data_IF_587462078384
#
_entry.id   IF_587462078384
#
_cell.length_a   1.000
_cell.length_b   1.000
_cell.length_c   1.000
_cell.angle_alpha   90.00
_cell.angle_beta   90.00
_cell.angle_gamma   90.00
#
_symmetry.space_group_name_H-M   'P 1'
#
loop_
_entity.id
_entity.type
_entity.pdbx_description
1 polymer ?
#
# COMPACT_ATOMS: atom_id res chain seq x y z
N UNK A 1 46.90 -4.96 29.24
CA UNK A 1 47.33 -5.49 29.80
C UNK A 1 46.49 -6.91 30.48
N UNK A 2 47.31 -7.88 29.36
CA UNK A 2 45.82 -9.03 29.68
C UNK A 2 45.80 -9.25 31.29
N UNK A 3 44.82 -9.49 31.78
CA UNK A 3 44.80 -9.93 33.05
C UNK A 3 44.95 -11.38 33.69
N UNK A 4 45.93 -11.75 33.66
CA UNK A 4 46.46 -12.74 33.94
C UNK A 4 46.41 -13.57 35.06
N UNK A 5 45.27 -13.50 36.13
CA UNK A 5 45.17 -13.49 37.07
C UNK A 5 43.77 -14.43 37.80
N UNK A 6 43.70 -15.07 36.82
CA UNK A 6 42.76 -16.69 37.38
C UNK A 6 42.26 -17.94 36.70
N UNK A 7 43.51 -18.10 36.16
CA UNK A 7 43.64 -19.58 35.08
C UNK A 7 43.68 -20.28 36.02
N UNK A 8 43.26 -21.72 36.92
CA UNK A 8 43.20 -22.23 37.68
C UNK A 8 43.77 -23.80 37.30
N UNK A 9 44.92 -23.73 37.18
CA UNK A 9 45.50 -24.84 36.03
C UNK A 9 46.27 -26.11 37.03
N UNK A 10 45.82 -27.17 37.09
CA UNK A 10 46.28 -28.23 37.94
C UNK A 10 47.90 -28.52 37.85
N UNK A 11 48.17 -28.66 36.46
CA UNK A 11 50.16 -28.51 35.91
C UNK A 11 50.30 -27.80 35.12
N UNK A 12 51.44 -27.64 35.02
CA UNK A 12 52.33 -27.00 34.29
C UNK A 12 52.03 -27.27 32.05
N UNK A 13 51.55 -28.58 32.11
CA UNK A 13 51.53 -28.79 30.83
C UNK A 13 50.35 -28.22 30.21
N UNK A 14 49.42 -28.12 31.21
CA UNK A 14 47.64 -27.79 31.00
C UNK A 14 48.04 -26.02 30.64
N UNK A 15 49.14 -25.20 31.87
CA UNK A 15 49.17 -24.00 31.21
C UNK A 15 49.93 -23.89 30.44
N UNK A 16 50.91 -24.39 29.89
CA UNK A 16 51.86 -24.11 28.54
C UNK A 16 50.37 -24.74 27.14
N UNK A 17 49.19 -25.43 27.38
CA UNK A 17 48.78 -25.94 26.57
C UNK A 17 47.65 -24.42 26.23
N UNK A 18 47.37 -24.19 27.40
CA UNK A 18 46.33 -22.84 27.30
C UNK A 18 47.33 -21.28 27.01
N UNK A 19 48.15 -21.24 27.52
CA UNK A 19 49.18 -19.73 26.93
C UNK A 19 49.00 -20.31 25.49
N UNK A 20 49.84 -21.46 25.08
CA UNK A 20 49.97 -21.64 23.55
C UNK A 20 48.41 -21.31 22.75
N UNK A 21 46.98 -21.67 23.25
CA UNK A 21 46.01 -21.58 22.80
C UNK A 21 45.64 -20.08 22.58
N UNK A 22 45.49 -19.25 23.82
CA UNK A 22 45.67 -17.90 23.64
C UNK A 22 46.36 -17.31 23.11
N UNK A 23 47.58 -17.28 22.74
CA UNK A 23 49.03 -16.87 22.06
C UNK A 23 48.30 -17.02 20.26
N UNK A 24 48.07 -18.28 20.13
CA UNK A 24 47.17 -18.59 18.73
C UNK A 24 46.00 -17.57 18.17
N UNK A 25 45.51 -17.26 19.48
CA UNK A 25 44.03 -16.12 19.10
C UNK A 25 44.02 -15.22 19.55
N UNK A 26 45.04 -14.83 20.07
CA UNK A 26 45.81 -13.19 19.78
C UNK A 26 46.31 -12.53 18.90
N UNK A 27 46.94 -13.70 18.20
CA UNK A 27 47.64 -14.28 16.94
C UNK A 27 46.44 -13.74 15.65
N UNK A 28 45.11 -14.40 15.94
CA UNK A 28 44.42 -14.44 15.11
C UNK A 28 44.04 -13.01 14.79
N UNK A 29 43.80 -12.60 16.34
CA UNK A 29 42.92 -10.92 16.62
C UNK A 29 43.42 -9.99 16.04
N UNK A 30 45.09 -10.08 15.82
CA UNK A 30 45.89 -8.86 15.78
C UNK A 30 45.84 -8.69 14.09
N UNK A 31 45.82 -10.34 13.50
CA UNK A 31 45.80 -10.31 12.31
C UNK A 31 44.47 -9.78 10.99
N UNK A 32 43.06 -9.88 12.34
CA UNK A 32 42.10 -9.30 12.19
C UNK A 32 42.61 -7.77 11.14
N UNK A 33 42.04 -7.91 9.85
CA UNK A 33 42.14 -5.73 10.08
C UNK A 33 40.73 -5.34 10.68
N UNK A 34 40.79 -4.50 10.86
CA UNK A 34 39.82 -3.65 11.35
C UNK A 34 38.56 -3.04 10.32
N UNK A 35 37.74 -4.41 9.87
CA UNK A 35 36.84 -3.94 8.82
C UNK A 35 35.69 -2.88 9.31
N UNK A 36 36.36 -1.66 8.44
CA UNK A 36 35.02 -0.96 8.45
C UNK A 36 33.88 -0.87 8.00
N UNK A 37 32.84 -0.69 9.28
CA UNK A 37 31.36 -1.25 8.74
C UNK A 37 30.86 -0.15 8.28
N UNK A 38 29.75 0.71 7.78
CA UNK A 38 29.62 1.94 7.47
C UNK A 38 28.43 1.79 8.25
N UNK A 39 27.87 2.95 9.22
CA UNK A 39 27.27 3.08 10.28
C UNK A 39 26.06 4.01 9.36
N UNK A 40 26.75 4.73 8.52
CA UNK A 40 25.41 5.77 8.20
C UNK A 40 25.16 5.98 6.59
N UNK A 41 24.09 5.67 6.04
CA UNK A 41 23.98 5.79 4.58
C UNK A 41 23.65 7.07 3.97
N UNK A 42 23.74 7.55 2.84
CA UNK A 42 23.02 8.71 2.27
C UNK A 42 22.54 8.30 1.38
N UNK A 43 20.73 8.63 1.07
CA UNK A 43 20.15 7.81 0.00
C UNK A 43 19.26 9.08 -0.69
N UNK A 44 19.80 9.38 -1.93
CA UNK A 44 18.70 9.67 -2.94
C UNK A 44 18.42 8.84 -3.77
N UNK A 45 16.90 9.26 -3.97
CA UNK A 45 15.47 8.55 -4.81
C UNK A 45 15.06 9.60 -5.79
N UNK A 46 15.08 9.39 -6.71
CA UNK A 46 14.17 9.87 -8.03
C UNK A 46 13.44 9.08 -8.30
N UNK A 47 12.23 9.43 -8.17
CA UNK A 47 11.01 8.51 -8.82
C UNK A 47 10.37 9.90 -10.27
N UNK A 48 10.27 9.14 -10.84
CA UNK A 48 9.35 10.23 -12.44
C UNK A 48 8.44 9.30 -13.04
N UNK A 49 7.35 10.04 -13.03
CA UNK A 49 6.68 9.00 -13.40
C UNK A 49 5.60 10.38 -14.51
N UNK A 50 4.98 9.53 -15.84
CA UNK A 50 4.41 9.90 -16.85
C UNK A 50 3.56 9.22 -17.22
N UNK A 51 2.10 9.60 -17.48
CA UNK A 51 0.70 8.74 -18.35
C UNK A 51 0.21 9.66 -19.07
N UNK A 52 -0.50 9.30 -19.87
CA UNK A 52 -1.56 9.55 -20.38
C UNK A 52 -3.04 8.99 -20.58
N UNK A 53 -4.02 9.23 -19.91
CA UNK A 53 -5.16 8.29 -19.60
C UNK A 53 -5.92 9.12 -21.27
N UNK A 54 -6.53 7.79 -21.86
CA UNK A 54 -7.57 8.57 -22.84
C UNK A 54 -8.87 7.72 -22.73
N UNK A 55 -9.87 8.34 -23.05
CA UNK A 55 -11.41 7.59 -23.38
C UNK A 55 -11.93 8.33 -24.59
N UNK A 56 -12.02 6.88 -25.11
CA UNK A 56 -12.83 6.84 -26.83
C UNK A 56 -13.75 6.12 -26.30
N UNK A 57 -14.98 6.75 -27.47
CA UNK A 57 -16.27 6.21 -27.78
C UNK A 57 -16.56 7.23 -28.77
N UNK A 58 -16.90 5.94 -30.03
CA UNK A 58 -17.38 6.23 -31.22
C UNK A 58 -18.78 6.54 -31.65
N UNK A 59 -19.39 5.75 -30.50
CA UNK A 59 -21.03 6.44 -30.88
C UNK A 59 -21.75 6.72 -28.75
N UNK A 60 -21.96 7.05 -28.46
CA UNK A 60 -22.58 7.84 -27.08
C UNK A 60 -24.44 7.17 -27.29
N UNK A 61 -25.28 6.49 -26.86
CA UNK A 61 -26.52 6.50 -27.00
C UNK A 61 -27.10 7.84 -26.44
N UNK A 62 -28.16 8.08 -27.38
CA UNK A 62 -28.69 9.69 -27.48
C UNK A 62 -29.09 9.56 -25.98
N UNK A 63 -29.44 10.94 -25.44
CA UNK A 63 -29.60 11.20 -24.23
C UNK A 63 -28.63 10.57 -23.19
N UNK A 64 -28.15 10.03 -23.33
CA UNK A 64 -26.78 9.04 -22.42
C UNK A 64 -26.23 9.73 -21.13
N UNK A 65 -25.51 10.63 -21.77
CA UNK A 65 -25.16 11.48 -20.70
C UNK A 65 -25.98 13.04 -20.29
N UNK A 66 -25.99 13.49 -19.37
CA UNK A 66 -26.65 14.63 -18.65
C UNK A 66 -26.49 15.78 -19.21
N UNK A 67 -25.09 15.86 -19.56
CA UNK A 67 -24.30 17.21 -19.82
C UNK A 67 -22.96 16.60 -21.41
N UNK A 68 -22.66 17.66 -21.69
CA UNK A 68 -21.58 18.21 -22.68
C UNK A 68 -20.99 19.42 -22.49
N UNK A 69 -19.64 19.23 -22.08
CA UNK A 69 -19.07 20.58 -21.88
C UNK A 69 -18.33 21.03 -22.78
N UNK A 70 -18.01 20.37 -23.96
CA UNK A 70 -17.24 20.39 -25.21
C UNK A 70 -17.52 19.31 -25.97
N UNK A 71 -17.74 19.74 -27.35
CA UNK A 71 -17.79 18.94 -28.61
C UNK A 71 -16.73 18.82 -29.17
N UNK A 72 -15.92 19.62 -29.93
CA UNK A 72 -14.49 19.40 -30.31
C UNK A 72 -13.41 20.44 -30.22
N UNK A 73 -12.33 19.50 -28.94
CA UNK A 73 -11.84 20.62 -28.13
C UNK A 73 -9.98 19.36 -29.02
N UNK A 74 -10.17 18.83 -29.48
CA UNK A 74 -8.54 17.52 -29.41
C UNK A 74 -8.53 17.83 -31.40
N UNK A 75 -9.60 18.64 -32.22
CA UNK A 75 -9.47 18.03 -33.50
C UNK A 75 -9.20 17.22 -34.02
N UNK A 76 -9.88 15.91 -33.48
CA UNK A 76 -9.68 14.58 -34.01
C UNK A 76 -10.77 13.97 -34.88
N UNK A 77 -11.51 14.97 -35.15
CA UNK A 77 -13.21 14.07 -35.68
C UNK A 77 -13.92 13.96 -34.77
N UNK A 78 -13.84 13.57 -33.36
CA UNK A 78 -14.58 13.27 -32.21
C UNK A 78 -16.06 14.10 -32.05
N UNK A 79 -16.51 14.72 -33.02
CA UNK A 79 -17.44 15.90 -32.92
C UNK A 79 -18.64 14.74 -32.49
N UNK A 80 -20.15 15.53 -32.08
CA UNK A 80 -21.44 14.56 -31.81
C UNK A 80 -21.36 14.01 -30.87
N UNK A 81 -21.81 13.19 -31.22
CA UNK A 81 -21.91 11.88 -30.40
C UNK A 81 -20.54 11.16 -29.96
N UNK A 82 -19.76 11.25 -30.71
CA UNK A 82 -18.32 10.68 -30.09
C UNK A 82 -17.88 11.36 -29.42
N UNK A 83 -16.85 10.44 -28.57
CA UNK A 83 -15.90 11.05 -27.40
C UNK A 83 -14.56 10.53 -27.70
N UNK A 84 -13.53 12.00 -27.14
CA UNK A 84 -12.28 11.78 -27.21
C UNK A 84 -11.86 12.55 -25.79
N UNK A 85 -11.29 11.90 -24.55
CA UNK A 85 -10.88 12.52 -23.21
C UNK A 85 -9.94 12.13 -23.21
N UNK A 86 -8.70 13.00 -23.00
CA UNK A 86 -7.31 12.67 -22.48
C UNK A 86 -6.93 13.65 -21.56
N UNK A 87 -6.32 12.89 -20.92
CA UNK A 87 -5.88 13.85 -19.35
C UNK A 87 -4.42 13.03 -19.02
N UNK A 88 -3.22 14.49 -19.16
CA UNK A 88 -2.12 13.99 -18.88
C UNK A 88 -1.71 13.98 -17.38
N UNK A 89 -0.64 13.39 -16.56
CA UNK A 89 -0.30 13.50 -15.72
C UNK A 89 1.70 13.13 -15.55
N UNK A 90 2.08 14.36 -14.91
CA UNK A 90 3.65 13.84 -14.90
C UNK A 90 3.77 14.06 -13.57
N UNK A 91 4.79 13.36 -12.76
CA UNK A 91 5.53 13.84 -11.69
C UNK A 91 6.64 13.53 -11.39
N UNK A 92 7.80 13.96 -10.65
CA UNK A 92 8.61 14.22 -10.32
C UNK A 92 9.23 14.35 -8.79
N UNK A 93 9.41 13.41 -8.53
CA UNK A 93 9.75 13.06 -6.58
C UNK A 93 11.49 12.67 -6.49
N UNK A 94 11.74 14.08 -5.69
CA UNK A 94 12.78 14.01 -5.16
C UNK A 94 13.26 13.66 -3.59
N UNK A 95 13.77 12.11 -3.28
CA UNK A 95 13.76 12.20 -1.75
C UNK A 95 14.96 12.05 -1.40
N UNK A 96 15.91 12.58 -0.51
CA UNK A 96 16.68 13.00 0.31
C UNK A 96 16.79 12.36 1.39
N UNK A 97 17.38 10.94 2.12
CA UNK A 97 17.54 10.24 3.68
C UNK A 97 18.81 10.10 4.34
N UNK A 98 19.00 10.42 5.41
CA UNK A 98 20.25 10.14 6.19
C UNK A 98 19.47 8.65 6.79
N UNK A 99 20.36 7.56 7.26
CA UNK A 99 20.12 6.17 7.69
C UNK A 99 21.20 5.99 8.54
N UNK A 100 20.84 5.51 9.75
CA UNK A 100 21.58 5.03 10.65
C UNK A 100 21.48 3.69 10.41
N UNK A 101 22.50 2.47 10.12
CA UNK A 101 21.71 1.47 10.24
C UNK A 101 21.63 0.40 11.77
N UNK A 102 21.03 -0.54 11.80
CA UNK A 102 20.81 -0.86 13.21
C UNK A 102 22.27 -1.61 14.08
N UNK A 103 22.34 -1.78 15.10
CA UNK A 103 23.39 -1.51 15.73
C UNK A 103 24.79 -0.67 15.51
N UNK A 104 24.31 0.40 15.00
CA UNK A 104 25.19 1.64 15.11
C UNK A 104 25.69 1.99 16.30
N UNK A 105 25.27 1.79 17.19
CA UNK A 105 25.74 2.18 18.73
C UNK A 105 25.89 0.90 19.60
N UNK A 106 26.07 0.22 20.04
CA UNK A 106 26.21 -0.92 21.19
C UNK A 106 24.53 -0.49 22.21
N UNK A 107 24.02 0.25 22.40
CA UNK A 107 22.99 0.63 23.22
C UNK A 107 21.57 0.66 22.39
N UNK A 108 21.77 1.30 20.91
CA UNK A 108 20.29 1.58 19.81
C UNK A 108 20.54 0.11 18.99
N UNK A 109 19.91 -0.71 19.63
CA UNK A 109 19.69 -2.00 18.52
C UNK A 109 18.80 -1.61 17.14
N UNK A 110 17.70 -0.61 16.88
CA UNK A 110 17.26 -0.33 16.04
C UNK A 110 17.50 0.82 14.88
N UNK A 111 17.42 0.35 13.87
CA UNK A 111 18.30 1.70 12.52
C UNK A 111 17.32 2.81 12.73
N UNK A 112 17.35 4.02 12.48
CA UNK A 112 16.95 4.97 12.13
C UNK A 112 17.18 5.83 11.11
N UNK A 113 16.09 6.29 9.97
CA UNK A 113 15.91 6.79 8.80
C UNK A 113 15.25 8.32 9.14
N UNK A 114 16.03 9.80 8.65
CA UNK A 114 15.16 11.00 8.64
C UNK A 114 15.39 11.13 7.16
N UNK A 115 14.16 11.39 6.51
CA UNK A 115 13.98 11.89 4.88
C UNK A 115 13.49 13.39 4.73
N UNK A 116 13.54 13.87 3.83
CA UNK A 116 12.63 14.91 3.23
C UNK A 116 12.40 14.89 1.48
N UNK A 117 11.27 14.82 1.20
CA UNK A 117 10.70 14.87 0.05
C UNK A 117 10.08 15.86 -0.87
N UNK A 118 10.71 16.41 -1.81
CA UNK A 118 10.21 16.95 -2.61
C UNK A 118 9.54 16.93 -3.97
N UNK A 119 7.98 16.84 -4.25
CA UNK A 119 7.38 16.38 -5.05
C UNK A 119 6.90 17.44 -6.18
N UNK A 120 6.84 17.61 -7.88
CA UNK A 120 6.54 18.65 -8.89
C UNK A 120 5.02 17.43 -9.62
N UNK A 121 3.72 18.38 -9.75
CA UNK A 121 2.70 17.58 -10.54
C UNK A 121 2.67 18.57 -11.45
N UNK A 122 2.43 17.92 -12.70
CA UNK A 122 1.63 18.54 -13.47
C UNK A 122 0.96 17.84 -14.30
N UNK A 123 -0.26 18.09 -13.95
CA UNK A 123 -1.68 17.77 -14.93
C UNK A 123 -2.39 18.57 -15.82
N UNK A 124 -2.75 17.63 -17.23
CA UNK A 124 -2.77 18.93 -18.27
C UNK A 124 -4.46 18.14 -18.71
N UNK A 125 -5.46 18.87 -18.84
CA UNK A 125 -6.84 18.43 -18.63
C UNK A 125 -7.39 19.96 -19.88
N UNK A 126 -9.05 19.30 -20.17
CA UNK A 126 -9.77 20.75 -20.41
C UNK A 126 -10.25 21.71 -19.46
N UNK A 127 -10.05 23.11 -19.73
CA UNK A 127 -10.67 24.15 -18.86
C UNK A 127 -11.15 24.87 -19.76
N UNK A 128 -12.43 25.68 -19.42
CA UNK A 128 -13.32 26.69 -19.68
C UNK A 128 -12.39 27.78 -19.38
N UNK A 129 -12.06 28.85 -20.20
CA UNK A 129 -11.72 30.17 -20.14
C UNK A 129 -12.85 31.06 -21.16
N UNK A 130 -12.83 32.15 -20.33
CA UNK A 130 -13.42 33.45 -20.99
C UNK A 130 -12.53 34.33 -21.56
N UNK A 131 -12.36 34.69 -23.00
CA UNK A 131 -11.60 35.16 -23.38
C UNK A 131 -12.60 36.43 -23.73
N UNK A 132 -12.14 37.94 -24.86
CA UNK A 132 -11.98 38.58 -25.16
C UNK A 132 -13.41 38.65 -26.54
N UNK A 133 -12.89 37.21 -27.12
CA UNK A 133 -13.07 37.12 -28.52
C UNK A 133 -14.51 35.82 -27.90
N UNK A 134 -14.59 35.82 -26.59
CA UNK A 134 -15.61 34.75 -26.59
C UNK A 134 -15.04 33.84 -25.56
N UNK A 135 -16.20 33.17 -25.03
CA UNK A 135 -15.83 31.73 -24.34
C UNK A 135 -15.51 30.62 -24.91
N UNK A 136 -14.49 29.75 -23.94
CA UNK A 136 -13.86 28.52 -25.28
C UNK A 136 -12.77 27.50 -24.03
N UNK A 137 -13.63 26.32 -24.58
CA UNK A 137 -12.38 25.21 -23.76
C UNK A 137 -11.07 24.93 -24.46
N UNK A 138 -10.11 24.76 -23.97
CA UNK A 138 -8.84 24.97 -24.00
C UNK A 138 -8.21 23.76 -23.20
N UNK A 139 -6.74 23.23 -23.70
CA UNK A 139 -6.00 22.17 -22.63
C UNK A 139 -5.22 22.79 -21.50
N UNK A 140 -5.17 22.82 -20.54
CA UNK A 140 -4.98 23.70 -19.70
C UNK A 140 -3.72 22.85 -18.90
N UNK A 141 -3.14 23.59 -18.26
CA UNK A 141 -1.93 22.63 -17.23
C UNK A 141 -1.85 23.15 -15.67
N UNK A 142 -2.25 22.09 -14.63
CA UNK A 142 -2.29 22.42 -13.25
C UNK A 142 -0.72 22.02 -12.66
N UNK A 143 -0.38 22.46 -11.90
CA UNK A 143 0.99 22.57 -11.15
C UNK A 143 0.86 22.91 -9.92
N UNK A 144 1.24 21.40 -9.19
CA UNK A 144 1.16 21.42 -7.81
C UNK A 144 2.64 21.07 -7.25
N UNK A 145 2.85 21.62 -6.18
CA UNK A 145 3.97 21.00 -5.30
C UNK A 145 3.66 20.51 -4.08
N UNK A 146 4.71 19.65 -3.61
CA UNK A 146 4.26 19.14 -2.22
C UNK A 146 5.64 18.62 -1.39
N UNK A 147 6.04 19.36 -0.33
CA UNK A 147 7.18 18.95 0.76
C UNK A 147 6.81 18.20 1.91
N UNK A 148 7.42 17.33 1.71
CA UNK A 148 7.21 16.39 3.04
C UNK A 148 8.19 16.28 3.71
N UNK A 149 8.47 15.40 5.36
CA UNK A 149 9.40 15.41 6.17
C UNK A 149 8.97 14.24 6.53
N UNK A 150 9.91 12.99 7.04
CA UNK A 150 9.64 11.70 7.83
C UNK A 150 10.74 11.33 8.54
N UNK A 151 10.26 10.50 8.87
CA UNK A 151 11.31 9.48 10.09
C UNK A 151 10.97 7.54 9.83
N UNK A 152 11.65 6.90 10.18
CA UNK A 152 11.55 5.80 10.63
C UNK A 152 12.43 4.75 11.35
N UNK A 153 11.99 3.93 12.44
CA UNK A 153 12.50 3.39 12.93
C UNK A 153 12.26 2.02 12.63
N UNK A 154 13.66 1.03 12.95
CA UNK A 154 12.81 -0.58 12.04
C UNK A 154 14.47 -0.98 13.38
N UNK A 155 13.84 -2.36 13.40
CA UNK A 155 14.65 -3.27 13.83
C UNK A 155 14.45 -4.65 12.81
N UNK A 156 15.13 -4.73 12.37
CA UNK A 156 14.62 -6.28 11.70
C UNK A 156 15.87 -7.33 11.67
N UNK A 157 16.76 -6.79 12.52
CA UNK A 157 18.29 -8.14 13.10
C UNK A 157 17.67 -8.72 14.31
N UNK A 158 17.82 -10.23 14.70
CA UNK A 158 17.21 -11.11 15.59
C UNK A 158 16.32 -11.90 14.64
N UNK A 159 15.86 -12.77 16.13
CA UNK A 159 14.80 -13.64 15.74
C UNK A 159 13.62 -13.87 16.44
N UNK A 160 13.61 -12.63 17.10
CA UNK A 160 12.21 -13.16 17.94
C UNK A 160 11.30 -11.82 17.80
N UNK A 161 12.24 -10.89 17.68
CA UNK A 161 10.93 -9.58 17.66
C UNK A 161 11.75 -8.34 16.14
N UNK A 162 10.98 -7.98 15.65
CA UNK A 162 10.84 -7.22 14.63
C UNK A 162 10.31 -6.36 14.58
N UNK A 163 10.07 -4.80 14.36
CA UNK A 163 9.55 -3.73 14.35
C UNK A 163 9.67 -2.39 13.35
N UNK A 164 8.73 -1.63 12.96
CA UNK A 164 8.96 -0.97 11.84
C UNK A 164 7.81 0.18 12.00
N UNK A 165 8.44 1.50 12.45
CA UNK A 165 7.65 2.69 12.66
C UNK A 165 7.96 3.55 11.29
N UNK A 166 7.03 4.04 10.72
CA UNK A 166 7.23 4.90 9.76
C UNK A 166 6.27 6.16 10.12
N UNK A 167 7.01 7.50 10.15
CA UNK A 167 6.12 8.43 10.21
C UNK A 167 6.64 9.62 9.18
N UNK A 168 5.27 10.46 8.12
CA UNK A 168 6.03 11.54 7.40
C UNK A 168 4.53 12.46 7.48
N UNK A 169 4.68 13.64 7.49
CA UNK A 169 4.15 15.10 6.91
C UNK A 169 4.36 15.71 6.07
N UNK A 170 3.23 16.32 5.43
CA UNK A 170 3.99 17.32 4.35
C UNK A 170 3.29 18.67 4.71
N UNK A 171 4.43 19.43 4.79
CA UNK A 171 4.62 20.71 5.35
C UNK A 171 4.29 21.53 4.25
N UNK A 172 3.78 21.59 2.74
CA UNK A 172 3.41 22.57 1.47
C UNK A 172 2.32 21.60 0.87
N UNK A 173 1.97 22.49 -0.79
CA UNK A 173 0.93 22.41 -1.12
C UNK A 173 -0.46 21.94 -0.56
N UNK A 174 -1.51 21.00 -1.37
CA UNK A 174 -2.54 20.73 -1.41
C UNK A 174 -2.77 19.67 0.13
N UNK A 175 -1.66 18.56 -0.16
CA UNK A 175 -1.50 18.49 1.05
C UNK A 175 -0.66 18.67 2.39
N UNK A 176 -0.35 19.78 2.61
CA UNK A 176 -0.05 20.71 3.61
C UNK A 176 -1.00 20.31 5.08
N UNK A 177 -0.09 19.64 6.02
CA UNK A 177 -0.43 19.13 7.44
C UNK A 177 -1.48 17.55 7.02
N UNK A 178 -1.03 17.07 5.76
CA UNK A 178 -1.21 15.55 5.82
C UNK A 178 -0.27 14.57 6.62
N UNK A 179 -0.96 13.53 7.71
CA UNK A 179 -0.30 13.05 8.24
C UNK A 179 -0.12 11.30 7.50
N UNK A 180 1.09 10.44 7.55
CA UNK A 180 0.94 9.24 7.70
C UNK A 180 1.81 8.42 8.65
N UNK A 181 1.51 7.58 9.48
CA UNK A 181 1.84 6.60 10.24
C UNK A 181 1.49 5.35 9.55
N UNK A 182 2.65 4.65 9.74
CA UNK A 182 2.94 2.86 9.84
C UNK A 182 3.56 2.46 10.91
N UNK A 183 3.14 1.47 11.47
CA UNK A 183 3.86 0.52 12.20
C UNK A 183 3.17 -0.54 11.99
N UNK A 184 4.53 -2.01 12.00
CA UNK A 184 4.24 -2.98 12.31
C UNK A 184 5.10 -3.61 13.07
N UNK A 185 4.70 -4.83 13.50
CA UNK A 185 5.74 -5.63 14.48
C UNK A 185 5.24 -6.83 14.25
N UNK A 186 6.03 -8.36 14.32
CA UNK A 186 6.43 -9.48 14.79
C UNK A 186 7.11 -9.99 15.54
N UNK A 187 6.05 -10.76 16.77
CA UNK A 187 6.59 -11.57 17.88
C UNK A 187 7.42 -12.95 17.34
N UNK A 188 7.87 -14.01 17.35
CA UNK A 188 8.29 -15.14 16.83
C UNK A 188 8.52 -15.86 17.92
N UNK A 189 7.96 -16.58 18.53
CA UNK A 189 8.27 -18.17 19.73
C UNK A 189 8.09 -19.22 19.65
N UNK A 190 9.06 -19.79 20.46
CA UNK A 190 8.82 -21.43 20.18
C UNK A 190 7.14 -21.66 21.27
N UNK A 191 6.13 -22.69 19.99
CA UNK A 191 4.69 -23.28 20.99
C UNK A 191 5.09 -24.13 20.43
N UNK A 192 4.31 -25.42 21.41
CA UNK A 192 3.49 -26.77 21.30
C UNK A 192 4.79 -27.41 19.76
N UNK A 193 5.85 -27.10 19.99
CA UNK A 193 7.01 -27.70 19.19
C UNK A 193 7.47 -26.86 17.70
N UNK A 194 6.71 -26.19 17.79
CA UNK A 194 7.24 -25.56 16.09
C UNK A 194 7.01 -23.60 16.84
N UNK A 195 7.09 -23.02 15.95
CA UNK A 195 7.52 -21.47 15.40
C UNK A 195 6.02 -20.87 15.83
N UNK A 196 5.42 -19.95 16.93
CA UNK A 196 4.59 -19.49 16.60
C UNK A 196 4.83 -17.88 15.85
N UNK A 197 4.10 -17.28 15.34
CA UNK A 197 4.09 -15.74 14.75
C UNK A 197 2.70 -15.08 15.30
N UNK A 198 3.21 -13.81 15.89
CA UNK A 198 2.25 -12.93 16.10
C UNK A 198 2.62 -11.55 15.70
N UNK A 199 1.92 -11.06 14.78
CA UNK A 199 2.25 -10.36 14.29
C UNK A 199 0.98 -8.99 14.46
N UNK A 200 1.39 -7.73 14.01
CA UNK A 200 0.38 -6.53 14.60
C UNK A 200 1.04 -5.17 13.46
N UNK A 201 0.15 -4.93 12.65
CA UNK A 201 0.05 -3.99 11.73
C UNK A 201 -0.64 -2.62 12.18
N UNK A 202 -0.79 -1.46 11.89
CA UNK A 202 -0.91 -0.49 12.08
C UNK A 202 -0.70 0.76 11.76
N UNK A 203 -2.01 1.04 11.18
CA UNK A 203 -1.75 2.53 10.44
C UNK A 203 -3.22 3.93 10.38
N UNK A 204 -2.20 5.10 10.53
CA UNK A 204 -2.88 5.81 10.48
C UNK A 204 -2.40 7.15 9.90
N UNK A 205 -3.98 7.71 8.37
CA UNK A 205 -3.83 8.16 7.68
C UNK A 205 -4.53 9.46 7.64
N UNK A 206 -4.40 10.71 7.66
CA UNK A 206 -4.87 12.05 7.88
C UNK A 206 -4.32 12.79 5.72
N UNK A 207 -5.11 12.50 5.23
CA UNK A 207 -4.66 12.70 4.01
C UNK A 207 -5.94 13.83 3.16
N UNK A 208 -5.28 14.90 2.42
CA UNK A 208 -5.67 15.01 1.25
C UNK A 208 -6.29 14.58 -0.18
N UNK A 209 -7.56 15.20 -0.49
CA UNK A 209 -7.92 14.12 -1.82
C UNK A 209 -6.75 14.30 -2.63
N UNK A 210 -6.67 13.69 -3.44
CA UNK A 210 -5.81 13.30 -4.77
C UNK A 210 -6.21 14.27 -5.94
N UNK A 211 -5.71 15.32 -6.47
CA UNK A 211 -6.10 15.81 -8.27
C UNK A 211 -7.26 15.38 -8.72
N UNK A 212 -7.62 14.31 -9.00
CA UNK A 212 -9.23 14.06 -10.31
C UNK A 212 -9.72 13.57 -9.33
N UNK A 213 -9.57 13.58 -7.86
CA UNK A 213 -10.74 13.57 -6.68
C UNK A 213 -11.78 15.19 -6.22
N UNK A 214 -10.33 15.90 -6.80
CA UNK A 214 -10.63 17.69 -6.45
C UNK A 214 -11.03 18.24 -8.13
N UNK A 215 -10.17 18.05 -8.90
CA UNK A 215 -10.50 18.65 -10.34
C UNK A 215 -10.58 17.37 -10.72
N UNK A 216 -11.56 17.32 -11.94
CA UNK A 216 -11.71 16.21 -13.35
C UNK A 216 -12.49 17.06 -14.24
N UNK A 217 -11.57 17.27 -15.50
CA UNK A 217 -12.72 17.83 -16.85
C UNK A 217 -12.73 16.68 -17.78
N UNK A 218 -13.99 16.69 -18.50
CA UNK A 218 -13.41 15.97 -19.60
C UNK A 218 -15.57 15.95 -20.12
N UNK A 219 -15.33 15.28 -21.53
CA UNK A 219 -16.81 15.85 -22.50
C UNK A 219 -17.81 15.67 -21.70
N UNK A 220 -18.65 15.26 -20.97
CA UNK A 220 -19.70 14.48 -20.04
C UNK A 220 -19.32 14.83 -18.63
N UNK A 221 -17.95 14.74 -17.85
CA UNK A 221 -17.79 14.60 -16.74
C UNK A 221 -17.02 15.73 -15.85
N UNK A 222 -17.56 16.90 -14.97
CA UNK A 222 -16.74 17.69 -15.05
C UNK A 222 -16.71 18.28 -13.61
N UNK A 223 -15.88 18.39 -12.58
CA UNK A 223 -15.96 19.12 -11.41
C UNK A 223 -15.10 19.77 -11.01
N UNK A 224 -15.12 20.68 -9.77
CA UNK A 224 -13.68 21.29 -9.06
C UNK A 224 -14.41 21.41 -7.82
N UNK A 225 -14.37 20.28 -7.15
CA UNK A 225 -14.73 20.01 -5.40
C UNK A 225 -13.15 20.60 -4.57
N UNK A 226 -13.59 21.91 -4.33
CA UNK A 226 -12.53 22.63 -3.12
C UNK A 226 -13.00 22.41 -2.09
N UNK A 227 -13.80 21.91 -1.59
CA UNK A 227 -15.06 21.96 -0.40
C UNK A 227 -14.16 20.41 0.17
N UNK A 228 -13.63 19.29 -0.07
CA UNK A 228 -13.43 17.92 0.43
C UNK A 228 -12.20 18.13 1.52
N UNK A 229 -12.96 17.63 2.70
CA UNK A 229 -11.89 17.35 3.83
C UNK A 229 -11.17 16.25 3.34
N UNK A 230 -9.69 16.24 4.58
CA UNK A 230 -9.23 15.45 4.46
C UNK A 230 -9.72 13.86 4.91
N UNK A 231 -10.07 13.07 4.67
CA UNK A 231 -9.88 11.18 4.58
C UNK A 231 -9.12 11.01 5.89
N UNK A 232 -9.89 10.72 6.76
CA UNK A 232 -9.00 9.54 8.07
C UNK A 232 -9.26 8.26 8.24
N UNK A 233 -8.01 7.65 7.88
CA UNK A 233 -8.35 6.30 8.12
C UNK A 233 -7.54 5.51 8.99
N UNK A 234 -7.99 4.86 10.26
CA UNK A 234 -6.74 4.43 11.32
C UNK A 234 -7.70 2.39 10.79
N UNK A 235 -6.18 1.94 10.71
CA UNK A 235 -6.66 0.46 11.18
C UNK A 235 -5.56 -0.32 12.35
N UNK A 236 -6.45 -0.78 12.81
CA UNK A 236 -5.32 -1.97 13.42
C UNK A 236 -5.58 -3.40 13.15
N UNK A 237 -4.88 -4.20 13.04
CA UNK A 237 -4.70 -5.47 12.64
C UNK A 237 -3.89 -6.83 13.52
N UNK A 238 -4.56 -7.84 13.49
CA UNK A 238 -3.40 -8.78 14.75
C UNK A 238 -3.57 -9.91 13.77
N UNK A 239 -2.34 -10.45 13.74
CA UNK A 239 -2.10 -11.73 12.61
C UNK A 239 -1.74 -12.99 13.62
N UNK A 240 -2.14 -14.29 14.00
CA UNK A 240 -1.80 -15.60 14.14
C UNK A 240 -1.25 -16.45 13.48
N UNK A 241 0.02 -16.52 13.08
CA UNK A 241 0.40 -17.42 12.45
C UNK A 241 0.54 -18.82 13.48
N UNK A 242 0.53 -20.22 12.70
CA UNK A 242 1.23 -21.27 13.38
C UNK A 242 1.51 -22.25 12.15
N UNK A 243 2.81 -22.67 11.77
CA UNK A 243 3.58 -22.95 10.65
C UNK A 243 3.29 -24.45 10.59
N UNK A 244 3.22 -25.34 11.79
CA UNK A 244 3.10 -26.48 11.93
C UNK A 244 2.01 -27.09 11.58
N UNK A 245 0.33 -26.35 12.10
CA UNK A 245 -0.63 -26.82 11.14
C UNK A 245 -1.20 -26.08 10.09
N UNK A 246 -0.17 -25.07 9.66
CA UNK A 246 -0.36 -23.89 8.20
C UNK A 246 -1.54 -23.23 8.83
N UNK A 247 -1.54 -22.90 10.05
CA UNK A 247 -3.00 -22.15 10.17
C UNK A 247 -2.49 -20.52 10.48
N UNK A 248 -3.54 -19.93 9.77
CA UNK A 248 -3.27 -18.36 10.19
C UNK A 248 -4.78 -17.55 9.90
N UNK A 249 -4.43 -16.81 11.68
CA UNK A 249 -5.99 -16.12 11.72
C UNK A 249 -5.62 -14.59 11.83
N UNK A 250 -6.60 -14.05 10.79
CA UNK A 250 -6.04 -12.75 11.04
C UNK A 250 -7.45 -11.54 11.21
N UNK A 251 -7.16 -10.07 12.25
CA UNK A 251 -8.35 -9.91 12.55
C UNK A 251 -8.36 -8.29 12.64
N UNK A 252 -8.80 -7.35 12.20
CA UNK A 252 -8.76 -6.52 11.44
C UNK A 252 -10.03 -5.70 12.31
N UNK A 253 -9.74 -4.04 12.42
CA UNK A 253 -10.58 -3.23 12.72
C UNK A 253 -10.06 -2.05 12.28
N UNK A 254 -10.87 -1.19 11.31
CA UNK A 254 -10.76 -0.02 10.62
C UNK A 254 -11.93 1.14 10.89
N UNK A 255 -11.55 2.36 11.07
CA UNK A 255 -12.43 3.04 10.80
C UNK A 255 -11.81 4.18 9.73
N UNK A 256 -12.89 4.43 8.98
CA UNK A 256 -12.63 5.67 7.73
C UNK A 256 -13.59 7.10 7.97
N UNK A 257 -13.27 8.23 8.21
CA UNK A 257 -13.69 9.90 8.45
C UNK A 257 -14.06 10.21 6.84
N UNK A 258 -14.78 11.23 7.02
CA UNK A 258 -14.44 12.09 5.41
C UNK A 258 -15.06 11.27 4.34
N UNK A 259 -14.72 9.39 4.17
CA UNK A 259 -14.73 8.93 2.78
C UNK A 259 -15.41 9.12 1.81
N UNK A 260 -14.69 9.26 0.67
CA UNK A 260 -14.45 9.65 -0.90
C UNK A 260 -14.78 8.61 -1.82
N UNK A 261 -15.96 8.71 -2.60
CA UNK A 261 -16.67 7.62 -3.63
C UNK A 261 -17.08 8.60 -4.48
N UNK A 262 -17.01 7.76 -5.84
CA UNK A 262 -17.59 8.29 -6.87
C UNK A 262 -19.32 7.99 -6.76
N UNK A 263 -20.03 8.78 -7.03
CA UNK A 263 -21.60 8.82 -7.19
C UNK A 263 -22.14 9.36 -8.68
N UNK A 264 -22.79 8.27 -9.10
CA UNK A 264 -23.77 8.36 -10.30
C UNK A 264 -24.94 8.41 -9.84
N UNK A 265 -25.88 9.09 -10.77
CA UNK A 265 -26.61 9.61 -10.98
C UNK A 265 -27.69 9.41 -12.62
N UNK A 266 -28.88 8.67 -12.66
CA UNK A 266 -29.15 8.79 -13.82
C UNK A 266 -30.75 8.56 -13.65
N UNK A 267 -31.76 8.50 -14.89
CA UNK A 267 -33.32 8.30 -15.43
C UNK A 267 -33.19 7.15 -15.67
N UNK A 268 -33.40 5.72 -14.66
CA UNK A 268 -33.36 4.28 -15.58
C UNK A 268 -34.67 4.49 -16.27
N UNK A 269 -34.67 3.89 -17.79
CA UNK A 269 -35.76 3.23 -18.28
C UNK A 269 -36.10 1.48 -18.37
N UNK A 270 -36.74 1.09 -19.14
CA UNK A 270 -37.07 -0.22 -19.31
C UNK A 270 -35.82 -0.66 -20.03
N UNK A 271 -34.90 0.15 -20.87
CA UNK A 271 -34.04 -0.59 -21.45
C UNK A 271 -32.79 0.11 -21.82
N UNK A 272 -32.67 1.62 -21.13
CA UNK A 272 -31.69 2.10 -21.34
C UNK A 272 -31.21 3.00 -19.83
N UNK A 273 -30.64 3.67 -19.62
CA UNK A 273 -29.86 4.90 -18.74
C UNK A 273 -29.88 5.95 -19.47
N UNK A 274 -30.41 6.85 -18.96
CA UNK A 274 -30.83 8.63 -19.66
C UNK A 274 -30.43 9.04 -18.39
N UNK A 275 -29.76 10.50 -18.99
CA UNK A 275 -29.40 11.55 -18.20
C UNK A 275 -28.48 10.93 -16.90
N UNK A 276 -27.33 10.35 -17.35
CA UNK A 276 -26.51 9.73 -16.57
C UNK A 276 -24.79 11.12 -15.96
N UNK A 277 -25.35 11.00 -15.14
CA UNK A 277 -24.09 12.30 -13.97
C UNK A 277 -23.36 11.40 -13.09
N UNK A 278 -21.56 11.58 -13.30
CA UNK A 278 -21.11 11.07 -11.95
C UNK A 278 -20.20 12.18 -11.32
N UNK A 279 -20.19 12.62 -9.91
CA UNK A 279 -19.36 13.29 -9.31
C UNK A 279 -19.01 12.87 -8.02
N UNK A 280 -17.82 13.20 -7.88
CA UNK A 280 -17.03 12.76 -6.07
C UNK A 280 -17.90 13.17 -5.04
N UNK A 281 -18.75 12.13 -4.15
CA UNK A 281 -19.06 12.20 -3.10
C UNK A 281 -18.48 12.33 -1.50
N UNK A 282 -18.58 13.02 -0.77
CA UNK A 282 -17.97 12.26 0.59
C UNK A 282 -18.80 11.63 1.83
N UNK A 283 -18.95 11.06 2.24
CA UNK A 283 -19.57 10.32 3.75
C UNK A 283 -19.40 10.96 4.82
N UNK A 284 -20.43 12.31 5.35
CA UNK A 284 -20.02 12.43 6.36
C UNK A 284 -19.91 11.77 7.75
N UNK A 285 -20.19 10.62 7.45
CA UNK A 285 -20.80 9.74 8.74
C UNK A 285 -19.14 8.77 9.25
N UNK A 286 -18.51 8.26 10.05
CA UNK A 286 -17.75 7.41 10.61
C UNK A 286 -18.40 6.17 9.42
N UNK A 287 -17.28 5.40 9.03
CA UNK A 287 -17.39 3.68 8.79
C UNK A 287 -16.45 3.12 9.17
N UNK A 288 -17.16 1.73 10.19
CA UNK A 288 -16.04 0.93 10.97
C UNK A 288 -16.21 -0.35 9.97
N UNK A 289 -15.50 -1.05 9.69
CA UNK A 289 -15.25 -2.26 9.12
C UNK A 289 -14.65 -3.01 10.04
N UNK A 290 -15.03 -3.94 10.39
CA UNK A 290 -14.83 -5.51 10.46
C UNK A 290 -13.98 -6.31 9.67
N UNK A 291 -13.00 -6.79 10.06
CA UNK A 291 -12.48 -7.76 9.19
C UNK A 291 -12.28 -9.05 9.68
N UNK A 292 -12.38 -10.65 9.82
CA UNK A 292 -11.73 -11.52 10.36
C UNK A 292 -11.55 -12.40 9.15
N UNK A 293 -10.06 -13.31 9.16
CA UNK A 293 -9.70 -14.09 7.88
C UNK A 293 -9.30 -15.27 8.78
N UNK A 294 -9.75 -16.24 8.43
CA UNK A 294 -8.83 -17.58 8.69
C UNK A 294 -8.65 -18.52 7.24
N UNK A 295 -7.06 -18.94 7.32
CA UNK A 295 -6.46 -19.47 6.20
C UNK A 295 -6.16 -21.26 6.98
N UNK A 296 -6.64 -21.73 6.52
CA UNK A 296 -6.39 -23.19 7.19
C UNK A 296 -5.93 -23.85 5.45
N UNK A 297 -4.75 -25.07 5.72
CA UNK A 297 -4.07 -25.10 4.76
C UNK A 297 -4.01 -26.93 4.97
N UNK A 298 -4.79 -28.04 4.41
CA UNK A 298 -4.37 -29.27 5.34
C UNK A 298 -3.85 -30.03 3.95
N UNK A 299 -2.89 -31.22 4.15
CA UNK A 299 -1.76 -32.18 3.31
C UNK A 299 -2.26 -33.26 3.63
N UNK A 300 -2.27 -33.96 3.34
CA UNK A 300 -2.82 -35.77 2.98
C UNK A 300 -2.19 -36.13 1.77
N UNK A 301 -0.56 -36.54 2.21
CA UNK A 301 0.16 -37.15 1.32
C UNK A 301 0.14 -36.27 -0.16
N UNK A 302 -0.28 -36.53 -1.54
CA UNK A 302 -0.28 -35.84 -2.36
C UNK A 302 -1.62 -34.79 -2.70
N UNK A 303 -2.72 -35.19 -1.79
CA UNK A 303 -3.70 -34.36 -2.11
C UNK A 303 -3.28 -32.85 -0.84
N UNK A 304 -3.78 -31.76 -1.72
CA UNK A 304 -3.76 -30.47 -0.85
C UNK A 304 -4.99 -29.94 -1.12
N UNK A 305 -5.26 -29.22 -0.02
CA UNK A 305 -6.60 -28.40 0.31
C UNK A 305 -6.68 -27.42 1.24
N UNK A 306 -6.26 -26.12 0.30
CA UNK A 306 -6.30 -25.10 0.98
C UNK A 306 -7.60 -23.98 1.02
N UNK A 307 -7.89 -23.52 2.24
CA UNK A 307 -8.97 -22.51 2.35
C UNK A 307 -8.33 -21.19 2.98
N UNK A 308 -9.37 -20.58 2.57
CA UNK A 308 -9.44 -18.85 2.94
C UNK A 308 -11.09 -18.44 3.51
N UNK A 309 -11.31 -17.91 4.70
CA UNK A 309 -12.37 -17.59 4.94
C UNK A 309 -12.38 -16.59 5.63
N UNK A 310 -12.88 -15.46 4.97
CA UNK A 310 -13.27 -14.14 5.50
C UNK A 310 -14.65 -14.00 5.82
N UNK A 311 -14.77 -13.64 7.17
CA UNK A 311 -16.03 -12.45 7.44
C UNK A 311 -15.34 -10.43 7.29
N UNK A 312 -16.23 -9.97 6.53
CA UNK A 312 -16.51 -8.41 6.78
C UNK A 312 -17.22 -7.94 6.94
N UNK A 313 -17.41 -6.84 8.10
CA UNK A 313 -19.07 -5.99 8.26
C UNK A 313 -18.44 -4.60 7.99
N UNK A 314 -19.64 -3.69 7.11
CA UNK A 314 -19.15 -2.28 6.57
C UNK A 314 -20.52 -1.87 7.45
N UNK A 315 -20.31 -0.49 8.81
CA UNK A 315 -20.80 0.18 9.54
C UNK A 315 -22.01 0.90 8.42
N UNK A 316 -21.72 1.08 6.93
CA UNK A 316 -22.32 1.85 6.17
C UNK A 316 -22.44 1.43 4.72
N UNK A 317 -23.44 -0.13 4.20
CA UNK A 317 -23.13 -0.31 3.41
C UNK A 317 -24.01 -0.02 1.51
N UNK A 318 -24.11 1.40 2.33
CA UNK A 318 -24.92 2.25 1.00
C UNK A 318 -23.57 2.71 0.42
N UNK A 319 -22.80 3.16 1.44
CA UNK A 319 -21.42 3.77 0.70
C UNK A 319 -20.34 2.95 0.56
N UNK A 320 -20.22 2.08 1.25
CA UNK A 320 -18.92 0.76 1.19
C UNK A 320 -19.76 -0.29 1.11
N UNK A 321 -20.06 -0.96 0.61
CA UNK A 321 -20.98 -2.53 -0.25
C UNK A 321 -19.73 -3.82 0.09
N UNK A 322 -19.66 -4.33 1.37
CA UNK A 322 -19.18 -5.45 1.27
C UNK A 322 -19.72 -6.63 1.50
N UNK A 323 -19.18 -7.82 0.58
CA UNK A 323 -19.67 -9.03 1.23
C UNK A 323 -19.39 -9.57 2.73
N UNK A 324 -20.49 -10.10 3.52
CA UNK A 324 -20.14 -10.72 4.74
C UNK A 324 -19.36 -11.83 4.88
N UNK A 325 -19.51 -12.89 3.76
CA UNK A 325 -18.58 -14.08 3.40
C UNK A 325 -18.07 -14.27 2.77
N UNK A 326 -16.42 -14.11 2.55
CA UNK A 326 -16.22 -15.00 1.03
C UNK A 326 -15.13 -15.77 1.63
N UNK A 327 -15.55 -16.89 0.60
CA UNK A 327 -14.72 -18.13 0.74
C UNK A 327 -13.74 -18.63 -0.62
N UNK A 328 -12.35 -18.73 -0.26
CA UNK A 328 -11.77 -19.34 -1.12
C UNK A 328 -11.15 -20.67 -1.28
N UNK A 329 -11.56 -22.17 -2.06
CA UNK A 329 -11.07 -23.33 -2.03
C UNK A 329 -11.13 -23.52 -2.93
N UNK A 330 -9.35 -24.48 -2.45
CA UNK A 330 -8.63 -25.04 -3.67
C UNK A 330 -8.64 -26.65 -3.55
N UNK A 331 -8.87 -27.61 -3.67
CA UNK A 331 -8.25 -28.72 -3.75
C UNK A 331 -7.65 -29.43 -5.33
N UNK A 332 -6.21 -29.60 -4.68
CA UNK A 332 -5.40 -30.09 -5.68
C UNK A 332 -4.36 -31.66 -5.30
N UNK A 333 -4.42 -32.32 -6.65
CA UNK A 333 -3.25 -33.22 -6.25
C UNK A 333 -1.77 -32.86 -6.84
N UNK A 334 -1.08 -32.88 -5.73
CA UNK A 334 0.85 -32.58 -5.90
C UNK A 334 1.54 -34.36 -6.48
N UNK A 335 1.49 -34.21 -7.57
CA UNK A 335 2.87 -35.72 -7.62
C UNK A 335 3.82 -35.38 -8.31
N UNK A 336 4.91 -36.13 -8.77
CA UNK A 336 5.57 -36.68 -9.41
C UNK A 336 5.32 -37.51 -10.31
N UNK A 337 5.38 -37.32 -12.20
CA UNK A 337 5.67 -38.42 -13.09
C UNK A 337 7.04 -38.84 -13.17
N UNK A 338 7.96 -39.56 -12.97
CA UNK A 338 9.44 -39.96 -13.18
C UNK A 338 10.13 -38.98 -12.85
N UNK A 339 10.88 -38.92 -11.95
CA UNK A 339 11.12 -37.87 -11.42
C UNK A 339 11.27 -36.37 -11.51
N UNK A 340 11.01 -35.84 -12.96
CA UNK A 340 11.40 -34.81 -13.29
C UNK A 340 9.87 -34.06 -14.11
N UNK A 341 9.03 -34.75 -14.08
CA UNK A 341 7.87 -33.84 -14.27
C UNK A 341 6.99 -33.61 -12.89
N UNK A 342 7.01 -32.79 -12.46
CA UNK A 342 5.96 -32.03 -11.50
C UNK A 342 4.65 -32.33 -11.70
N UNK A 343 3.64 -32.44 -11.40
CA UNK A 343 1.81 -32.35 -12.21
C UNK A 343 1.26 -31.69 -10.71
N UNK A 344 0.43 -30.55 -11.24
CA UNK A 344 -0.65 -30.62 -9.99
C UNK A 344 -1.77 -30.45 -10.79
N UNK A 345 -2.93 -30.86 -10.29
CA UNK A 345 -4.21 -31.65 -11.19
C UNK A 345 -5.25 -31.00 -10.12
N UNK A 346 -6.25 -30.26 -9.73
CA UNK A 346 -6.84 -29.54 -8.72
C UNK A 346 -8.16 -29.15 -9.54
N UNK A 347 -9.10 -28.20 -8.57
CA UNK A 347 -9.92 -27.48 -8.52
C UNK A 347 -9.88 -26.55 -7.43
N UNK A 348 -10.36 -25.02 -8.31
CA UNK A 348 -10.89 -24.35 -6.78
C UNK A 348 -12.16 -23.49 -7.18
N UNK A 349 -12.55 -23.73 -5.86
CA UNK A 349 -13.64 -22.55 -6.05
C UNK A 349 -14.01 -21.25 -5.16
N UNK A 350 -14.46 -20.45 -5.61
CA UNK A 350 -14.73 -19.12 -5.04
C UNK A 350 -16.18 -18.68 -4.35
N UNK A 351 -16.46 -18.59 -3.04
CA UNK A 351 -17.69 -18.48 -2.49
C UNK A 351 -18.41 -17.02 -2.03
N UNK A 352 -18.94 -15.78 -2.44
CA UNK A 352 -19.40 -14.94 -1.48
C UNK A 352 -20.69 -14.49 -1.49
N UNK A 353 -21.24 -14.16 -0.12
CA UNK A 353 -22.50 -13.21 0.07
C UNK A 353 -22.98 -12.34 -0.45
N UNK A 354 -24.14 -12.33 -1.11
CA UNK A 354 -25.02 -11.12 -2.04
C UNK A 354 -24.58 -9.31 -0.99
N UNK A 355 -24.21 -8.96 -2.02
CA UNK A 355 -24.26 -7.22 -1.81
C UNK A 355 -24.63 -6.92 -3.06
N UNK A 356 -24.79 -5.30 -2.69
CA UNK A 356 -24.82 -4.38 -3.82
C UNK A 356 -23.25 -3.75 -4.09
N UNK A 357 -23.14 -4.57 -5.37
CA UNK A 357 -21.78 -4.44 -6.34
C UNK A 357 -22.17 -2.15 -6.48
N UNK A 358 -20.78 -1.86 -6.36
CA UNK A 358 -20.77 -0.07 -7.32
C UNK A 358 -21.23 -0.15 -8.45
N UNK A 359 -21.98 0.56 -8.83
CA UNK A 359 -22.59 1.04 -10.24
C UNK A 359 -20.88 1.21 -11.22
N UNK A 360 -21.62 0.72 -12.61
CA UNK A 360 -20.69 0.75 -13.49
C UNK A 360 -21.09 2.41 -14.56
N UNK A 361 -19.76 3.14 -14.33
CA UNK A 361 -19.50 4.54 -15.65
C UNK A 361 -18.59 4.20 -16.73
N UNK A 362 -18.78 4.01 -17.77
CA UNK A 362 -17.83 4.31 -18.67
C UNK A 362 -16.82 4.52 -18.99
N UNK A 363 -17.15 6.15 -18.48
CA UNK A 363 -15.79 6.96 -18.38
C UNK A 363 -14.80 7.13 -17.19
#
# INVERSE_FOLDING_TARGET
>A
PTDTTRIKVSNKEQADSLLAIQAKQDSIDSTMKDVFVPVTSFIHTLDFNNYDRIYQAYRSPKNYYSNTYYNNLYDKGYGGDSIYDQTKFMSIKNTFAIALLEGFNKYAKAGLKVFASHELRKVKMPEYITTPDGDRHVMSTWNEHAISIGGQIIKSQGQTLHYKLLGETWLTGEEAGDIKIDFSTDLNFPLFGDTVTLATNAFFYRLAPTFYLRNYHSKHFWWDNNDLDKETRTRIEGLFKYRKTKTSLRVAIEEIQNYKYFGLSYDATTASRNNMSAGVRQCGSNINILTAQLRQDFKFGPLNWENIITYQNSSNTNVLPLPEFNIFTNLYLKFKIVNELSVELGADAYFFTEYNAPDFSPQ
#
